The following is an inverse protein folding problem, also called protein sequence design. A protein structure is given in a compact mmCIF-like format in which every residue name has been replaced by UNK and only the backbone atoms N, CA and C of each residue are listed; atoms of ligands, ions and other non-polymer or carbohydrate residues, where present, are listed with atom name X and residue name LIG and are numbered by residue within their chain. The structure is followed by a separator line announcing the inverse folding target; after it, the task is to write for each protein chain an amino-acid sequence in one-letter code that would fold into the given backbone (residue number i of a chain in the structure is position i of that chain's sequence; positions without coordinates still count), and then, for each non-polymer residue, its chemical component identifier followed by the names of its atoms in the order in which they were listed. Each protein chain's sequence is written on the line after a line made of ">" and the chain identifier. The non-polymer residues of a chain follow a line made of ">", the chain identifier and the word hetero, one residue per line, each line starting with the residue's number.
data_IF_431398892539
#
_entry.id   IF_431398892539
#
_cell.length_a   1.000
_cell.length_b   1.000
_cell.length_c   1.000
_cell.angle_alpha   90.00
_cell.angle_beta   90.00
_cell.angle_gamma   90.00
#
_symmetry.space_group_name_H-M   'P 1'
#
loop_
_entity.id
_entity.type
_entity.pdbx_description
1 polymer ?
#
# COMPACT_ATOMS: atom_id res chain seq x y z
N UNK A 1 -11.64 -13.37 12.73
CA UNK A 1 -10.28 -12.99 12.15
C UNK A 1 -9.54 -12.52 13.21
N UNK A 2 -8.02 -12.99 13.40
CA UNK A 2 -7.18 -12.86 14.57
C UNK A 2 -6.34 -11.58 14.25
N UNK A 3 -5.92 -10.63 14.72
CA UNK A 3 -4.92 -9.88 14.44
C UNK A 3 -3.96 -9.99 15.87
N UNK A 4 -2.78 -9.84 15.14
CA UNK A 4 -1.79 -9.80 16.22
C UNK A 4 -1.04 -8.86 16.25
N UNK A 5 -0.80 -8.48 17.63
CA UNK A 5 -0.41 -7.05 18.04
C UNK A 5 0.83 -7.25 18.73
N UNK A 6 2.04 -7.25 18.37
CA UNK A 6 3.43 -7.86 20.16
C UNK A 6 4.12 -6.57 20.55
N UNK A 7 3.29 -5.51 20.20
CA UNK A 7 3.72 -4.23 21.01
C UNK A 7 2.81 -3.71 22.13
N UNK A 8 2.20 -5.39 22.89
CA UNK A 8 1.14 -4.85 23.79
C UNK A 8 0.94 -3.46 24.96
N UNK A 9 1.97 -3.39 25.03
CA UNK A 9 2.61 -2.47 26.00
C UNK A 9 2.38 -0.74 25.25
N UNK A 10 2.12 -0.87 24.24
CA UNK A 10 2.17 0.56 23.64
C UNK A 10 0.91 1.16 23.84
N UNK A 11 0.53 2.38 24.47
CA UNK A 11 -0.63 2.93 24.44
C UNK A 11 -1.68 3.22 23.72
N UNK A 12 -0.87 3.71 22.04
CA UNK A 12 -2.11 3.76 21.15
C UNK A 12 -2.66 2.09 20.55
N UNK A 13 -1.43 1.04 20.26
CA UNK A 13 -1.90 0.08 20.41
C UNK A 13 -3.10 -0.82 21.18
N UNK A 14 -3.08 -0.19 22.51
CA UNK A 14 -3.81 -0.56 23.94
C UNK A 14 -5.70 0.29 23.24
N UNK A 15 -5.41 1.83 22.94
CA UNK A 15 -6.37 2.49 22.52
C UNK A 15 -7.28 1.72 21.52
N UNK A 16 -6.25 1.85 20.65
CA UNK A 16 -7.28 1.12 19.04
C UNK A 16 -7.57 -0.29 19.20
N UNK A 17 -6.84 -1.12 20.48
CA UNK A 17 -7.62 -2.59 20.12
C UNK A 17 -8.89 -2.41 21.01
N UNK A 18 -9.02 -1.80 21.88
CA UNK A 18 -10.31 -1.70 22.47
C UNK A 18 -11.53 -1.16 21.78
N UNK A 19 -11.39 -0.51 20.32
CA UNK A 19 -12.27 0.06 19.49
C UNK A 19 -12.72 -0.85 18.27
N UNK A 20 -11.74 -2.16 18.19
CA UNK A 20 -11.75 -3.17 17.11
C UNK A 20 -12.73 -4.18 17.48
N UNK A 21 -13.66 -3.74 17.87
CA UNK A 21 -14.86 -4.72 18.15
C UNK A 21 -15.70 -4.80 16.51
N UNK A 22 -15.82 -6.22 16.25
CA UNK A 22 -16.92 -5.92 15.14
C UNK A 22 -15.88 -5.87 13.97
N UNK A 23 -14.60 -5.27 13.60
CA UNK A 23 -13.49 -5.67 12.74
C UNK A 23 -12.87 -7.18 12.69
N UNK A 24 -12.34 -6.82 14.03
CA UNK A 24 -11.32 -8.34 14.50
C UNK A 24 -11.38 -8.69 15.62
N UNK A 25 -11.07 -9.50 16.04
CA UNK A 25 -10.04 -10.34 17.30
C UNK A 25 -8.91 -9.69 17.53
N UNK A 26 -8.44 -8.77 18.44
CA UNK A 26 -6.86 -8.05 18.58
C UNK A 26 -6.50 -9.60 19.47
N UNK A 27 -5.30 -9.75 19.14
CA UNK A 27 -4.56 -10.73 20.35
C UNK A 27 -3.10 -9.94 20.53
N UNK A 28 -3.49 -8.86 21.78
CA UNK A 28 -2.45 -8.69 22.64
C UNK A 28 -1.50 -9.26 23.21
N UNK A 29 -0.20 -8.84 22.45
CA UNK A 29 0.86 -9.96 23.68
C UNK A 29 2.11 -9.21 23.15
N UNK A 30 3.46 -9.13 24.44
CA UNK A 30 4.15 -8.41 24.90
C UNK A 30 5.21 -9.36 24.33
N UNK A 31 5.65 -9.36 23.10
CA UNK A 31 6.60 -10.37 22.58
C UNK A 31 7.93 -9.76 21.51
N UNK A 32 9.16 -10.10 20.90
CA UNK A 32 9.93 -9.74 20.07
C UNK A 32 9.30 -10.19 18.71
N UNK A 33 9.71 -9.11 17.46
CA UNK A 33 9.69 -9.54 16.26
C UNK A 33 9.46 -11.30 15.97
N UNK A 34 10.78 -11.78 16.27
CA UNK A 34 10.85 -12.94 15.34
C UNK A 34 10.05 -14.10 16.08
N UNK A 35 9.28 -14.01 17.47
CA UNK A 35 7.83 -14.48 18.16
C UNK A 35 7.23 -14.36 17.48
N UNK A 36 6.50 -13.24 17.26
CA UNK A 36 5.79 -12.80 16.61
C UNK A 36 4.94 -13.38 15.27
N UNK A 37 6.30 -12.77 14.66
CA UNK A 37 6.15 -13.19 12.93
C UNK A 37 6.43 -14.98 13.09
N UNK A 38 6.88 -15.95 14.04
CA UNK A 38 7.14 -17.02 13.53
C UNK A 38 5.28 -18.02 14.61
N UNK A 39 4.58 -17.10 15.15
CA UNK A 39 3.07 -17.58 15.24
C UNK A 39 2.18 -17.14 14.49
N UNK A 40 2.51 -16.01 14.15
CA UNK A 40 1.68 -15.78 12.47
C UNK A 40 1.86 -16.37 11.19
N UNK A 41 3.44 -17.13 11.25
CA UNK A 41 3.61 -18.04 10.21
C UNK A 41 2.61 -19.27 10.50
N UNK A 42 2.68 -19.51 11.62
CA UNK A 42 2.07 -21.17 12.29
C UNK A 42 0.27 -21.04 12.24
N UNK A 43 0.22 -19.80 12.32
CA UNK A 43 -1.29 -19.53 11.72
C UNK A 43 -1.83 -19.56 13.40
N UNK A 44 -1.62 -18.81 14.35
CA UNK A 44 -2.07 -18.33 15.71
C UNK A 44 -2.45 -17.26 15.65
N UNK A 45 -2.40 -16.52 14.08
CA UNK A 45 -3.00 -15.34 13.72
C UNK A 45 -3.20 -15.17 12.10
N UNK A 46 -4.25 -14.53 12.29
CA UNK A 46 -4.42 -14.42 10.95
C UNK A 46 -3.51 -13.29 9.78
N UNK A 47 -3.58 -12.26 10.87
CA UNK A 47 -2.70 -11.26 10.53
C UNK A 47 -1.68 -10.69 11.36
N UNK A 48 -1.10 -9.76 11.23
CA UNK A 48 -0.31 -9.00 12.35
C UNK A 48 -0.17 -7.36 12.17
N UNK A 49 -0.25 -6.53 13.09
CA UNK A 49 0.41 -5.16 13.23
C UNK A 49 1.17 -4.90 14.26
N UNK A 50 2.36 -4.26 13.80
CA UNK A 50 3.68 -3.65 14.06
C UNK A 50 4.03 -2.27 13.67
N UNK A 51 5.20 -2.64 14.58
CA UNK A 51 6.65 -1.02 13.82
C UNK A 51 6.37 -0.16 14.66
N UNK A 52 5.56 0.40 15.18
CA UNK A 52 5.38 1.41 16.26
C UNK A 52 6.19 1.80 16.83
N UNK A 53 7.19 0.75 17.69
CA UNK A 53 8.36 0.97 18.53
C UNK A 53 9.48 0.03 17.68
N UNK A 54 9.18 -0.92 16.37
CA UNK A 54 10.23 -0.95 15.95
C UNK A 54 10.65 -0.40 14.29
N UNK A 55 11.80 -0.57 13.70
CA UNK A 55 12.23 0.15 12.22
C UNK A 55 11.22 -0.75 11.27
N UNK A 56 11.23 -0.18 10.40
CA UNK A 56 10.71 -0.66 8.75
C UNK A 56 11.31 -1.91 8.68
N UNK A 57 12.66 -1.99 8.73
CA UNK A 57 13.54 -2.55 8.29
C UNK A 57 13.55 -3.85 8.96
N UNK A 58 13.35 -3.46 10.58
CA UNK A 58 13.73 -4.92 11.08
C UNK A 58 12.08 -5.87 10.86
N UNK A 59 10.92 -5.09 10.55
CA UNK A 59 9.77 -5.60 10.37
C UNK A 59 9.43 -6.51 9.09
N UNK A 60 10.01 -5.88 7.92
CA UNK A 60 10.31 -6.41 6.43
C UNK A 60 11.55 -7.73 6.96
N UNK A 61 12.18 -7.29 7.70
CA UNK A 61 13.44 -8.73 7.76
C UNK A 61 12.80 -10.12 8.70
N UNK A 62 11.73 -9.56 9.48
CA UNK A 62 11.23 -10.36 10.78
C UNK A 62 9.96 -11.18 9.68
N UNK A 63 9.27 -10.20 9.14
CA UNK A 63 8.37 -10.67 7.99
C UNK A 63 8.96 -11.83 7.10
N UNK A 64 10.13 -11.15 6.51
CA UNK A 64 10.42 -12.15 5.47
C UNK A 64 11.14 -13.58 5.84
N UNK A 65 11.82 -13.81 6.86
CA UNK A 65 12.38 -14.69 7.49
C UNK A 65 11.70 -15.94 8.11
N UNK A 66 10.47 -14.99 8.42
CA UNK A 66 9.81 -16.24 9.85
C UNK A 66 8.55 -16.38 8.89
N UNK A 67 8.25 -15.26 7.93
CA UNK A 67 6.18 -15.58 7.68
C UNK A 67 7.09 -16.27 6.21
N UNK A 68 8.10 -15.42 5.71
CA UNK A 68 8.31 -16.43 4.15
C UNK A 68 7.30 -15.13 3.46
N UNK A 69 7.92 -14.64 2.18
CA UNK A 69 7.63 -14.69 0.69
C UNK A 69 6.50 -15.25 0.02
N UNK A 70 5.55 -15.15 -0.33
CA UNK A 70 4.41 -15.88 -1.20
C UNK A 70 4.99 -16.79 -2.55
N UNK A 71 4.45 -17.61 -2.66
CA UNK A 71 4.64 -18.40 -3.24
C UNK A 71 4.32 -18.24 -4.91
N UNK A 72 6.05 -18.05 -6.07
CA UNK A 72 5.89 -17.69 -6.92
C UNK A 72 6.29 -16.21 -7.27
N UNK A 73 6.26 -15.66 -6.17
CA UNK A 73 6.63 -14.37 -6.11
C UNK A 73 8.09 -14.03 -5.90
N UNK A 74 8.44 -13.05 -6.37
CA UNK A 74 10.19 -12.66 -6.28
C UNK A 74 10.50 -10.68 -6.05
N UNK A 75 9.16 -10.44 -5.79
CA UNK A 75 9.00 -9.18 -5.69
C UNK A 75 7.73 -9.00 -4.26
N UNK A 76 8.45 -8.57 -3.61
CA UNK A 76 7.47 -7.45 -2.71
C UNK A 76 7.15 -6.10 -2.15
N UNK A 77 6.15 -5.69 -1.91
CA UNK A 77 5.37 -3.95 -1.89
C UNK A 77 5.35 -3.86 -1.19
N UNK A 78 4.77 -2.21 -0.78
CA UNK A 78 3.84 -2.02 0.41
C UNK A 78 2.88 -1.24 -0.30
N UNK A 79 1.76 -1.18 0.47
CA UNK A 79 0.53 -0.05 -0.02
C UNK A 79 0.17 0.86 1.05
N UNK A 80 -0.20 1.71 1.16
CA UNK A 80 -0.63 3.15 2.49
C UNK A 80 -2.17 3.04 1.71
N UNK A 81 -3.40 3.13 2.69
CA UNK A 81 -4.67 3.48 2.32
C UNK A 81 -4.74 5.16 3.02
N UNK A 82 -4.94 6.14 2.21
CA UNK A 82 -4.80 7.16 2.58
C UNK A 82 -6.99 7.64 2.37
N UNK A 83 -8.02 7.64 3.75
CA UNK A 83 -8.88 8.12 3.57
C UNK A 83 -8.98 9.83 3.95
N UNK A 84 -9.13 10.06 2.99
CA UNK A 84 -9.66 11.90 3.42
C UNK A 84 -10.80 12.35 3.88
N UNK A 85 -11.09 13.08 4.40
CA UNK A 85 -11.91 14.06 5.54
C UNK A 85 -13.12 13.97 4.86
N UNK A 86 -13.61 13.81 3.62
CA UNK A 86 -14.79 13.63 2.88
C UNK A 86 -15.08 12.56 2.40
N UNK A 87 -14.54 11.32 2.71
CA UNK A 87 -14.35 9.91 2.60
C UNK A 87 -13.62 9.10 1.72
N UNK A 88 -13.07 9.62 0.42
CA UNK A 88 -12.52 9.39 -0.68
C UNK A 88 -11.34 8.43 -0.03
N UNK A 89 -11.35 7.22 -0.71
CA UNK A 89 -10.22 6.71 -0.84
C UNK A 89 -9.10 6.63 -1.72
N UNK A 90 -7.55 6.86 -1.32
CA UNK A 90 -6.50 6.40 -2.38
C UNK A 90 -5.92 5.14 -1.56
N UNK A 91 -5.21 4.05 -2.75
CA UNK A 91 -4.43 3.46 -2.47
C UNK A 91 -2.92 4.28 -2.72
N UNK A 92 -1.76 3.99 -1.91
CA UNK A 92 -0.91 4.63 -2.76
C UNK A 92 0.28 3.36 -2.58
N UNK A 93 1.41 2.79 -3.19
CA UNK A 93 2.09 1.99 -3.27
C UNK A 93 3.05 2.37 -4.50
N UNK A 94 4.59 2.39 -4.35
CA UNK A 94 5.40 1.83 -3.33
C UNK A 94 6.14 2.89 -2.55
N UNK A 95 5.36 2.96 -1.10
CA UNK A 95 6.43 3.51 -0.24
C UNK A 95 7.17 4.03 0.95
N UNK A 96 7.58 2.47 1.28
CA UNK A 96 8.13 1.75 2.38
C UNK A 96 9.16 0.50 2.14
N UNK A 97 8.90 -0.16 1.21
CA UNK A 97 9.74 -1.36 0.25
C UNK A 97 11.18 -0.99 -0.25
N UNK A 98 10.42 -0.82 -2.01
CA UNK A 98 11.40 -0.92 -2.97
C UNK A 98 12.13 0.58 -3.65
N UNK A 99 13.15 0.74 -2.96
CA UNK A 99 13.36 1.87 -3.12
C UNK A 99 13.26 2.76 -4.59
N UNK A 100 14.09 1.86 -5.44
CA UNK A 100 14.00 2.51 -7.15
C UNK A 100 13.76 0.75 -8.30
N UNK A 101 12.37 0.86 -8.01
CA UNK A 101 11.91 -0.42 -9.07
C UNK A 101 12.55 -0.47 -10.27
N UNK A 102 12.73 -1.46 -10.67
CA UNK A 102 12.87 -1.74 -12.46
C UNK A 102 11.57 -1.88 -12.68
N UNK A 103 11.44 -1.64 -13.92
CA UNK A 103 10.01 -2.17 -14.99
C UNK A 103 9.85 -3.40 -14.50
N UNK A 104 9.99 -4.57 -14.44
CA UNK A 104 9.13 -5.77 -13.95
C UNK A 104 8.59 -5.72 -12.38
N UNK A 105 9.83 -5.20 -11.73
CA UNK A 105 9.42 -4.90 -10.12
C UNK A 105 7.97 -3.58 -9.98
N UNK A 106 8.47 -2.71 -11.23
CA UNK A 106 7.30 -1.75 -10.87
C UNK A 106 5.73 -2.60 -11.57
N UNK A 107 5.96 -3.20 -12.67
CA UNK A 107 4.93 -4.40 -12.85
C UNK A 107 4.47 -5.03 -12.11
N UNK A 108 5.04 -5.73 -11.50
CA UNK A 108 4.59 -6.55 -9.81
C UNK A 108 3.97 -6.08 -8.64
N UNK A 109 4.88 -4.26 -8.72
CA UNK A 109 3.92 -3.47 -7.83
C UNK A 109 2.70 -3.54 -7.75
N UNK A 110 2.27 -2.85 -9.73
CA UNK A 110 1.02 -2.53 -9.60
C UNK A 110 -0.21 -3.99 -9.15
N UNK A 111 0.65 -5.11 -10.02
CA UNK A 111 -0.52 -6.26 -9.84
C UNK A 111 -0.35 -6.59 -8.49
N UNK A 112 0.59 -6.68 -7.45
CA UNK A 112 -0.06 -6.82 -6.20
C UNK A 112 -0.79 -5.49 -5.59
N UNK A 113 -0.85 -4.28 -5.92
CA UNK A 113 -1.36 -3.19 -5.46
C UNK A 113 -2.40 -3.57 -6.02
N UNK A 114 -2.83 -3.59 -7.33
CA UNK A 114 -4.25 -4.12 -7.61
C UNK A 114 -5.28 -4.50 -7.14
N UNK A 115 -4.59 -6.39 -6.55
CA UNK A 115 -5.02 -7.24 -5.80
C UNK A 115 -5.95 -6.70 -4.85
N UNK A 116 -4.81 -6.21 -4.02
CA UNK A 116 -4.98 -6.06 -2.49
C UNK A 116 -5.96 -5.07 -2.49
N UNK A 117 -6.05 -4.05 -3.17
CA UNK A 117 -6.52 -2.67 -3.54
C UNK A 117 -8.38 -3.03 -4.11
N UNK A 118 -8.43 -3.97 -4.71
CA UNK A 118 -9.86 -5.00 -5.21
C UNK A 118 -11.02 -4.98 -3.85
N UNK A 119 -9.86 -5.56 -2.93
CA UNK A 119 -10.42 -5.63 -1.47
C UNK A 119 -10.68 -4.76 -0.71
N UNK A 120 -9.95 -4.04 -0.77
CA UNK A 120 -10.04 -2.82 0.40
C UNK A 120 -10.53 -1.47 -0.10
N UNK A 121 -10.90 -1.79 -1.34
CA UNK A 121 -11.93 -0.89 -1.86
C UNK A 121 -13.33 -0.69 -2.46
N UNK A 122 -13.56 -2.23 -2.30
CA UNK A 122 -14.65 -2.49 -2.37
C UNK A 122 -15.46 -2.27 -3.99
N UNK A 123 -14.56 -1.60 -4.71
CA UNK A 123 -14.44 -1.14 -6.12
C UNK A 123 -13.49 -1.17 -7.01
N UNK A 124 -13.66 -1.36 -8.62
CA UNK A 124 -12.31 -1.75 -9.56
C UNK A 124 -11.70 -0.74 -9.38
N UNK A 125 -10.12 -1.15 -9.00
CA UNK A 125 -8.94 -0.19 -9.22
C UNK A 125 -8.96 0.73 -10.31
N UNK A 126 -8.51 1.67 -10.34
CA UNK A 126 -8.07 2.34 -11.50
C UNK A 126 -6.28 2.72 -11.07
N UNK A 127 -5.58 2.39 -11.55
CA UNK A 127 -4.12 2.42 -11.23
C UNK A 127 -4.02 3.42 -12.28
N UNK A 128 -3.02 4.69 -11.68
CA UNK A 128 -2.39 5.43 -12.37
C UNK A 128 -1.02 5.23 -12.17
N UNK A 129 0.31 4.92 -12.63
CA UNK A 129 1.17 4.72 -12.64
C UNK A 129 1.79 6.57 -12.42
N UNK A 130 2.48 6.77 -11.54
CA UNK A 130 2.60 8.44 -11.54
C UNK A 130 4.12 9.07 -12.32
N UNK A 131 4.18 10.04 -12.48
CA UNK A 131 5.21 10.47 -13.31
C UNK A 131 5.31 12.44 -13.29
N UNK A 132 6.41 13.00 -13.09
CA UNK A 132 6.32 14.72 -13.60
C UNK A 132 5.85 14.78 -14.78
N UNK A 133 5.32 13.61 -15.58
CA UNK A 133 5.07 13.78 -17.36
C UNK A 133 3.34 12.73 -17.62
N UNK A 134 2.65 13.00 -18.25
CA UNK A 134 1.63 12.55 -19.21
C UNK A 134 1.65 12.94 -20.49
N UNK A 135 1.63 11.17 -20.26
CA UNK A 135 1.73 10.44 -21.66
C UNK A 135 2.78 11.14 -22.99
N UNK A 136 4.27 11.45 -22.28
CA UNK A 136 4.65 12.00 -22.96
C UNK A 136 5.41 13.33 -23.16
N UNK A 137 4.62 14.43 -22.05
CA UNK A 137 4.77 15.85 -21.84
C UNK A 137 5.59 16.39 -21.44
N UNK A 138 6.51 15.58 -20.54
CA UNK A 138 7.87 15.86 -20.43
C UNK A 138 8.79 15.56 -20.87
N UNK A 139 8.63 15.56 -22.01
CA UNK A 139 10.26 14.81 -23.24
C UNK A 139 10.71 13.46 -22.87
N UNK A 140 11.77 13.53 -23.38
CA UNK A 140 12.61 11.91 -23.00
C UNK A 140 12.93 11.90 -21.77
N UNK A 141 12.79 10.85 -20.73
CA UNK A 141 13.56 10.51 -19.65
C UNK A 141 13.38 9.17 -19.28
N UNK A 142 14.54 8.38 -18.80
CA UNK A 142 14.82 6.91 -18.30
C UNK A 142 13.64 6.64 -17.62
N UNK A 143 13.39 7.50 -16.71
CA UNK A 143 11.91 6.89 -16.10
C UNK A 143 10.58 6.78 -16.80
N UNK A 144 10.27 7.49 -17.48
CA UNK A 144 9.08 7.42 -18.59
C UNK A 144 9.17 5.84 -19.23
N UNK A 145 10.46 5.49 -19.56
CA UNK A 145 10.77 4.63 -20.11
C UNK A 145 10.53 2.97 -19.84
N UNK A 146 11.21 3.59 -18.16
CA UNK A 146 10.27 2.24 -17.07
C UNK A 146 9.41 1.96 -17.11
N UNK A 147 8.24 3.07 -16.94
CA UNK A 147 7.43 3.37 -16.63
C UNK A 147 6.12 2.50 -18.43
N UNK A 148 6.45 3.22 -19.18
CA UNK A 148 6.06 2.40 -20.19
C UNK A 148 6.34 1.14 -20.38
N UNK A 149 7.61 0.63 -20.04
CA UNK A 149 7.82 -1.11 -20.06
C UNK A 149 6.80 -1.44 -19.00
N UNK A 150 6.71 -1.08 -17.86
CA UNK A 150 5.60 -2.07 -16.96
C UNK A 150 4.15 -1.65 -17.50
N UNK A 151 3.72 -0.90 -17.67
CA UNK A 151 2.45 -0.74 -18.28
C UNK A 151 1.95 -1.73 -19.12
N UNK A 152 3.17 -1.82 -20.63
CA UNK A 152 3.38 -3.01 -21.64
C UNK A 152 3.23 -4.47 -20.93
N UNK A 153 4.08 -4.51 -19.89
CA UNK A 153 4.53 -5.72 -19.15
C UNK A 153 2.99 -6.68 -18.42
N UNK A 154 2.16 -5.23 -17.61
CA UNK A 154 0.89 -5.21 -16.87
C UNK A 154 -0.13 -5.92 -18.12
N UNK A 155 -0.26 -5.07 -19.22
CA UNK A 155 -1.22 -5.08 -20.02
C UNK A 155 -1.12 -6.64 -20.76
N UNK A 156 0.08 -7.08 -20.95
CA UNK A 156 0.17 -8.47 -21.33
C UNK A 156 0.08 -9.56 -20.40
N UNK A 157 0.45 -9.34 -19.05
CA UNK A 157 -0.04 -10.56 -18.22
C UNK A 157 -0.63 -10.35 -17.89
N UNK A 158 -1.86 -9.25 -17.12
CA UNK A 158 -2.98 -8.90 -16.11
C UNK A 158 -3.64 -7.81 -17.06
N UNK A 159 -4.44 -8.51 -18.57
CA UNK A 159 -5.39 -7.27 -19.56
C UNK A 159 -6.99 -6.93 -18.60
N UNK A 160 -7.19 -7.55 -17.73
CA UNK A 160 -8.11 -7.43 -16.25
C UNK A 160 -7.84 -5.67 -15.91
N UNK A 161 -6.47 -5.91 -15.39
CA UNK A 161 -6.02 -4.71 -14.82
C UNK A 161 -6.43 -3.17 -15.20
N UNK A 162 -7.04 -2.37 -14.75
CA UNK A 162 -7.51 -1.22 -15.41
C UNK A 162 -6.50 -0.45 -15.02
N UNK A 163 -4.82 -0.39 -15.31
CA UNK A 163 -3.81 0.98 -15.77
C UNK A 163 -3.45 1.71 -16.71
N UNK A 164 -3.11 2.49 -16.59
CA UNK A 164 -2.73 3.91 -17.11
C UNK A 164 -1.35 4.88 -17.00
N UNK A 165 -0.66 5.22 -17.61
CA UNK A 165 0.07 5.85 -17.55
C UNK A 165 1.43 6.10 -18.66
N UNK A 166 2.52 7.21 -18.42
CA UNK A 166 2.84 7.68 -16.97
C UNK A 166 1.61 8.76 -17.32
N UNK A 167 1.42 9.03 -15.62
CA UNK A 167 0.60 10.87 -15.68
C UNK A 167 0.92 11.59 -14.09
N UNK A 168 0.92 12.86 -14.52
CA UNK A 168 1.23 13.92 -13.31
C UNK A 168 -0.06 13.40 -12.54
N UNK A 169 -0.06 13.35 -10.94
CA UNK A 169 -1.12 13.42 -9.92
C UNK A 169 -2.73 14.33 -10.13
N UNK A 170 -2.10 15.35 -11.08
CA UNK A 170 -3.38 15.80 -11.00
C UNK A 170 -3.87 15.70 -12.14
N UNK A 171 -3.44 14.94 -13.00
CA UNK A 171 -4.32 14.09 -14.28
C UNK A 171 -4.57 12.74 -13.88
N UNK A 172 -4.06 12.24 -12.57
CA UNK A 172 -4.78 10.84 -12.23
C UNK A 172 -6.13 11.13 -11.91
N UNK A 173 -5.95 12.03 -10.46
CA UNK A 173 -7.07 12.44 -9.73
C UNK A 173 -7.98 13.57 -10.13
N UNK A 174 -7.89 14.25 -10.71
CA UNK A 174 -8.69 15.80 -11.06
C UNK A 174 -9.64 15.53 -12.42
N UNK A 175 -10.97 15.20 -12.43
CA UNK A 175 -11.63 14.79 -13.86
C UNK A 175 -11.53 16.10 -15.08
N UNK A 176 -11.08 17.45 -14.50
CA UNK A 176 -11.21 18.17 -15.29
C UNK A 176 -9.73 18.26 -16.20
N UNK A 177 -8.78 18.03 -15.13
CA UNK A 177 -7.59 17.98 -16.03
C UNK A 177 -6.96 16.73 -16.84
N UNK A 178 -7.64 15.69 -16.37
CA UNK A 178 -7.77 14.19 -16.62
C UNK A 178 -8.24 13.77 -17.95
N UNK A 179 -9.35 14.58 -18.47
CA UNK A 179 -10.25 14.81 -19.80
C UNK A 179 -9.34 15.67 -20.74
N UNK A 180 -8.86 16.63 -19.80
CA UNK A 180 -7.81 17.64 -20.81
C UNK A 180 -6.56 17.10 -21.45
N UNK A 181 -5.59 16.47 -19.68
CA UNK A 181 -4.14 15.92 -20.44
C UNK A 181 -4.68 14.74 -21.16
N UNK A 182 -5.88 13.76 -21.18
CA UNK A 182 -5.81 12.54 -21.43
C UNK A 182 -6.95 11.89 -21.61
N UNK A 183 -7.36 12.56 -22.57
CA UNK A 183 -8.88 12.02 -23.21
C UNK A 183 -8.88 10.75 -23.78
N UNK A 184 -8.32 10.03 -23.45
CA UNK A 184 -8.58 8.81 -23.98
C UNK A 184 -8.45 7.48 -23.08
N UNK A 185 -7.92 8.27 -22.06
CA UNK A 185 -7.74 7.40 -20.69
C UNK A 185 -8.87 6.98 -19.96
N UNK A 186 -9.13 5.73 -19.46
CA UNK A 186 -9.63 5.30 -18.50
C UNK A 186 -9.80 5.35 -16.63
N UNK A 187 -8.35 5.80 -16.97
CA UNK A 187 -8.03 5.90 -15.48
C UNK A 187 -7.82 7.38 -15.50
N UNK A 188 -7.39 8.02 -15.78
CA UNK A 188 -7.01 9.96 -16.31
C UNK A 188 -8.47 10.29 -15.51
N UNK A 189 -8.34 11.33 -14.31
CA UNK A 189 -8.72 11.86 -13.75
C UNK A 189 -9.94 11.25 -12.37
N UNK A 190 -9.82 9.89 -12.18
CA UNK A 190 -10.82 9.27 -11.34
C UNK A 190 -9.89 7.77 -11.21
N UNK A 191 -8.76 8.03 -11.09
CA UNK A 191 -7.79 7.44 -10.52
C UNK A 191 -7.89 7.32 -8.66
N UNK A 192 -7.67 5.74 -8.25
CA UNK A 192 -7.93 5.73 -7.03
C UNK A 192 -6.91 4.71 -6.54
N UNK A 193 -6.07 4.32 -7.51
CA UNK A 193 -4.79 3.77 -6.98
C UNK A 193 -3.72 4.36 -7.41
N UNK A 194 -2.56 4.79 -6.55
CA UNK A 194 -1.74 5.60 -7.53
C UNK A 194 -0.04 5.06 -6.76
N UNK A 195 0.42 4.77 -8.08
CA UNK A 195 1.70 3.74 -8.20
C UNK A 195 2.97 4.73 -8.18
N UNK A 196 3.74 5.34 -7.16
CA UNK A 196 4.76 5.85 -7.64
C UNK A 196 6.02 5.62 -8.17
N UNK A 197 6.57 6.14 -8.81
CA UNK A 197 7.79 5.54 -9.81
C UNK A 197 8.91 5.18 -8.42
N UNK A 198 9.24 5.83 -7.39
CA UNK A 198 10.52 5.52 -6.11
C UNK A 198 9.57 5.75 -4.74
N UNK A 199 10.67 5.21 -3.83
CA UNK A 199 10.27 5.01 -2.96
C UNK A 199 10.27 7.04 -2.14
N UNK A 200 10.96 7.62 -2.49
CA UNK A 200 11.23 9.17 -2.51
C UNK A 200 9.41 10.11 -2.73
N UNK A 201 9.28 9.23 -3.57
CA UNK A 201 8.01 9.96 -4.14
C UNK A 201 7.01 9.33 -3.55
N UNK A 202 6.53 7.81 -3.05
CA UNK A 202 5.78 7.22 -2.32
C UNK A 202 5.55 7.77 -1.01
N UNK A 203 6.78 7.73 -0.53
CA UNK A 203 6.81 8.34 1.63
C UNK A 203 6.57 10.09 0.92
N UNK A 204 6.53 10.88 0.32
CA UNK A 204 6.86 12.14 0.32
C UNK A 204 4.92 11.97 0.17
N UNK A 205 4.76 11.31 -0.97
CA UNK A 205 2.85 11.57 -1.06
C UNK A 205 2.39 11.09 -0.04
N UNK A 206 2.36 9.87 0.62
CA UNK A 206 1.79 9.42 2.20
C UNK A 206 1.05 10.86 3.13
N UNK A 207 2.71 10.86 3.49
CA UNK A 207 3.05 12.08 4.42
C UNK A 207 2.01 13.21 4.49
N UNK A 208 2.02 13.78 2.65
CA UNK A 208 1.66 14.85 1.87
C UNK A 208 0.31 14.57 2.29
N UNK A 209 -1.01 13.48 2.79
CA UNK A 209 -2.15 13.39 2.51
C UNK A 209 -2.63 12.95 3.70
N UNK A 210 -1.17 13.02 4.75
CA UNK A 210 -1.20 13.25 6.27
C UNK A 210 -1.21 14.55 6.94
N UNK A 211 -0.46 15.37 6.09
CA UNK A 211 -0.05 16.56 6.95
C UNK A 211 -0.70 17.75 6.27
N UNK A 212 -0.90 17.54 4.98
CA UNK A 212 -1.81 18.70 4.87
C UNK A 212 -3.22 18.27 3.97
N UNK A 213 -3.66 17.22 3.78
CA UNK A 213 -4.71 16.70 3.77
C UNK A 213 -5.45 16.22 4.59
N UNK A 214 -5.09 16.38 5.82
CA UNK A 214 -5.72 15.53 7.14
C UNK A 214 -6.53 14.71 6.55
N UNK A 215 -5.68 13.49 6.03
CA UNK A 215 -6.22 12.07 5.85
C UNK A 215 -5.92 11.16 6.87
N UNK A 216 -6.78 10.48 7.21
CA UNK A 216 -5.88 9.01 8.22
C UNK A 216 -5.04 8.23 6.90
N UNK A 217 -4.22 7.75 7.68
CA UNK A 217 -3.63 6.52 6.78
C UNK A 217 -2.77 5.38 7.43
N UNK A 218 -3.75 4.80 6.77
CA UNK A 218 -3.43 3.21 6.82
C UNK A 218 -2.28 2.28 6.66
N UNK A 219 -1.29 1.74 7.60
CA UNK A 219 0.14 1.26 6.87
C UNK A 219 0.96 1.78 7.10
N UNK A 220 2.02 1.42 6.42
CA UNK A 220 1.92 0.73 4.85
C UNK A 220 1.76 -1.11 5.59
N UNK A 221 1.02 -1.45 4.77
CA UNK A 221 0.63 -2.93 4.36
C UNK A 221 1.56 -3.72 3.24
N UNK A 222 2.67 -4.42 3.75
CA UNK A 222 3.31 -5.57 3.40
C UNK A 222 2.10 -6.58 2.22
N UNK A 223 2.86 -5.97 0.76
CA UNK A 223 2.28 -7.16 -0.10
C UNK A 223 3.32 -8.18 -0.43
N UNK A 224 2.80 -9.52 -0.91
CA UNK A 224 3.67 -10.78 -1.42
C UNK A 224 4.01 -11.54 -0.54
N UNK A 225 3.58 -11.61 0.92
CA UNK A 225 4.01 -12.18 1.86
C UNK A 225 3.09 -13.24 2.27
N UNK A 226 3.30 -14.58 2.64
CA UNK A 226 2.50 -15.92 2.82
C UNK A 226 1.49 -15.08 3.74
N UNK A 227 1.52 -14.33 4.80
CA UNK A 227 0.60 -13.84 5.89
C UNK A 227 0.15 -12.44 5.48
N UNK A 228 -0.81 -11.61 6.06
CA UNK A 228 -0.56 -9.96 5.81
C UNK A 228 -0.05 -9.36 7.14
N UNK A 229 0.47 -8.29 7.20
CA UNK A 229 1.81 -7.51 7.93
C UNK A 229 1.35 -6.25 7.63
N UNK A 230 1.61 -5.67 8.62
CA UNK A 230 1.69 -3.63 8.61
C UNK A 230 2.33 -3.64 9.94
N UNK A 231 3.41 -2.47 8.90
CA UNK A 231 4.42 -2.17 9.56
C UNK A 231 4.05 -0.65 10.08
N UNK A 232 3.74 -0.54 10.88
CA UNK A 232 3.06 0.92 11.76
C UNK A 232 4.05 2.30 11.48
N UNK A 233 4.32 3.23 11.00
CA UNK A 233 4.63 4.99 11.10
C UNK A 233 4.19 5.14 13.02
N UNK A 234 5.75 5.50 13.36
CA UNK A 234 6.33 5.66 14.86
C UNK A 234 5.41 6.91 14.76
N UNK A 235 4.24 7.99 14.11
CA UNK A 235 3.34 8.50 14.14
C UNK A 235 2.42 8.17 14.09
N UNK A 236 1.94 6.68 14.10
CA UNK A 236 0.67 6.41 13.57
C UNK A 236 -0.28 6.86 14.72
N UNK A 237 -1.41 7.48 14.12
CA UNK A 237 -2.68 7.55 15.65
C UNK A 237 -3.40 6.58 15.97
N UNK A 238 -4.29 6.63 16.61
CA UNK A 238 -5.43 5.50 17.17
C UNK A 238 -5.89 4.95 15.80
N UNK A 239 -6.52 6.45 15.20
CA UNK A 239 -7.35 6.43 13.62
C UNK A 239 -6.79 5.42 13.04
N UNK A 240 -5.22 5.86 12.59
CA UNK A 240 -4.44 5.21 11.31
C UNK A 240 -4.30 3.58 11.89
N UNK A 241 -4.86 3.10 13.40
CA UNK A 241 -4.19 1.58 13.64
C UNK A 241 -5.54 1.27 13.41
N UNK A 242 -6.89 1.90 13.83
CA UNK A 242 -7.98 1.04 13.48
C UNK A 242 -7.86 0.56 11.99
N UNK A 243 -8.08 2.26 10.86
CA UNK A 243 -7.86 1.67 9.68
C UNK A 243 -7.13 0.84 9.16
N UNK A 244 -5.87 0.91 9.96
CA UNK A 244 -4.94 -0.53 9.18
C UNK A 244 -5.59 -1.82 9.40
N UNK A 245 -6.34 -2.06 10.43
CA UNK A 245 -6.73 -3.21 11.32
C UNK A 245 -8.21 -3.65 10.28
N UNK A 246 -9.06 -2.64 10.10
CA UNK A 246 -10.07 -2.61 8.88
C UNK A 246 -9.59 -3.04 7.52
N UNK A 247 -8.26 -2.88 6.86
CA UNK A 247 -8.01 -2.50 5.35
C UNK A 247 -7.45 -3.98 5.80
N UNK A 248 -6.61 -4.86 6.66
CA UNK A 248 -5.98 -6.10 6.62
C UNK A 248 -7.29 -6.88 6.70
N UNK A 249 -8.72 -6.48 7.35
CA UNK A 249 -9.26 -7.67 7.85
C UNK A 249 -10.42 -7.69 6.19
N UNK A 250 -10.26 -6.85 5.07
CA UNK A 250 -11.02 -6.94 4.11
C UNK A 250 -9.89 -7.35 3.43
N UNK A 251 -8.74 -7.54 3.24
CA UNK A 251 -7.70 -8.27 2.48
C UNK A 251 -7.68 -10.11 3.02
N UNK A 252 -8.49 -9.82 3.91
CA UNK A 252 -8.47 -11.62 3.61
C UNK A 252 -9.82 -12.38 3.48
#
# INVERSE_FOLDING_TARGET
>A
MKILFPEANNEYIKAAAAELSGICEPVLEDCDLQTAATKLANGEADAMITGIDYSTRDVILATRDYVGIAEGLKTFSSLFVAKLPDGRRYIISDGATCKNPTAEQLADIVELTHDAAAKILGEQPRVAVLSFSTFGSGGKDPSMDKTAEAIAAIRARRPDILVDGEMQLDAAVNPRIGVKKAPESKVAGRANVLIVPDINSGNILYKSFEQFAGATVAGPILLGFKKPVSDLSRGSTVEDIILTAESLSLML
#
